data_IF_362200010488
#
_entry.id   IF_362200010488
#
_cell.length_a   1.000
_cell.length_b   1.000
_cell.length_c   1.000
_cell.angle_alpha   90.00
_cell.angle_beta   90.00
_cell.angle_gamma   90.00
#
_symmetry.space_group_name_H-M   'P 1'
#
loop_
_entity.id
_entity.type
_entity.pdbx_description
1 polymer ?
#
# COMPACT_ATOMS: atom_id res chain seq x y z
N UNK A 1 52.89 15.48 -69.38
CA UNK A 1 53.53 15.86 -68.47
C UNK A 1 52.13 16.09 -67.59
N UNK A 2 52.00 15.55 -67.11
CA UNK A 2 50.37 15.23 -65.42
C UNK A 2 50.18 16.79 -65.24
N UNK A 3 49.09 16.87 -65.60
CA UNK A 3 47.76 17.81 -64.88
C UNK A 3 47.77 17.09 -63.82
N UNK A 4 47.97 18.03 -62.54
CA UNK A 4 47.45 17.22 -60.88
C UNK A 4 45.93 18.23 -60.55
N UNK A 5 44.88 17.88 -60.09
CA UNK A 5 43.74 18.50 -59.73
C UNK A 5 43.89 19.10 -58.55
N UNK A 6 44.17 20.56 -58.61
CA UNK A 6 44.15 21.38 -57.20
C UNK A 6 42.64 21.27 -56.46
N UNK A 7 42.87 20.58 -54.72
CA UNK A 7 42.13 20.31 -54.34
C UNK A 7 41.23 21.45 -54.02
N UNK A 8 39.98 21.76 -53.84
CA UNK A 8 38.90 22.62 -53.75
C UNK A 8 39.51 23.32 -52.10
N UNK A 9 39.64 24.82 -52.26
CA UNK A 9 40.17 25.77 -50.89
C UNK A 9 38.64 25.89 -50.39
N UNK A 10 38.17 25.35 -49.31
CA UNK A 10 36.90 25.51 -48.83
C UNK A 10 37.11 27.29 -48.07
N UNK A 11 36.70 27.63 -48.91
CA UNK A 11 36.16 29.34 -48.49
C UNK A 11 35.14 29.39 -47.07
N UNK A 12 35.57 29.93 -46.14
CA UNK A 12 34.99 30.38 -44.97
C UNK A 12 34.48 29.16 -43.76
N UNK A 13 34.75 28.57 -43.61
CA UNK A 13 35.14 27.98 -42.41
C UNK A 13 35.81 28.65 -41.34
N UNK A 14 34.68 30.12 -40.87
CA UNK A 14 35.47 30.62 -39.41
C UNK A 14 35.86 30.00 -38.15
N UNK A 15 36.48 30.10 -37.05
CA UNK A 15 36.81 29.70 -35.79
C UNK A 15 35.24 29.80 -35.03
N UNK A 16 34.54 31.20 -35.40
CA UNK A 16 33.11 31.51 -34.71
C UNK A 16 32.30 30.81 -35.75
N UNK A 17 32.42 30.00 -36.31
CA UNK A 17 31.23 29.26 -36.76
C UNK A 17 30.95 28.09 -35.83
N UNK A 18 32.61 27.16 -36.25
CA UNK A 18 32.89 25.81 -35.92
C UNK A 18 32.56 26.13 -33.93
N UNK A 19 32.75 27.04 -33.58
CA UNK A 19 32.57 26.92 -32.28
C UNK A 19 31.16 27.82 -31.74
N UNK A 20 30.33 28.14 -32.67
CA UNK A 20 29.02 28.36 -32.85
C UNK A 20 28.07 26.74 -32.97
N UNK A 21 28.18 26.47 -34.07
CA UNK A 21 27.99 25.20 -34.31
C UNK A 21 28.26 24.25 -33.21
N UNK A 22 29.38 24.03 -32.91
CA UNK A 22 30.35 23.29 -31.73
C UNK A 22 29.29 23.09 -30.23
N UNK A 23 29.22 24.09 -29.76
CA UNK A 23 28.27 24.95 -28.92
C UNK A 23 26.79 24.53 -28.70
N UNK A 24 26.06 24.72 -29.81
CA UNK A 24 24.59 24.37 -30.03
C UNK A 24 24.24 22.89 -30.61
N UNK A 25 25.55 21.75 -30.66
CA UNK A 25 25.35 20.49 -30.78
C UNK A 25 25.74 20.32 -29.65
N UNK A 26 26.62 20.76 -28.75
CA UNK A 26 27.59 19.97 -27.65
C UNK A 26 26.04 20.63 -26.38
N UNK A 27 25.37 21.62 -26.62
CA UNK A 27 24.15 21.90 -26.11
C UNK A 27 23.62 20.76 -26.19
N UNK A 28 23.08 20.59 -27.52
CA UNK A 28 21.53 20.03 -28.00
C UNK A 28 22.16 18.53 -26.94
N UNK A 29 23.08 17.75 -27.31
CA UNK A 29 23.57 16.85 -27.16
C UNK A 29 23.64 16.20 -24.96
N UNK A 30 24.15 17.76 -24.55
CA UNK A 30 24.38 17.69 -23.31
C UNK A 30 22.79 17.67 -22.69
N UNK A 31 21.70 18.42 -23.38
CA UNK A 31 20.74 18.65 -23.08
C UNK A 31 20.05 16.89 -23.23
N UNK A 32 19.71 16.48 -24.48
CA UNK A 32 19.78 14.84 -24.22
C UNK A 32 20.32 13.96 -23.62
N UNK A 33 21.42 14.37 -23.61
CA UNK A 33 21.93 13.35 -22.09
C UNK A 33 21.47 13.27 -20.60
N UNK A 34 21.20 15.32 -20.25
CA UNK A 34 20.70 15.47 -19.42
C UNK A 34 19.65 15.61 -18.92
N UNK A 35 18.54 14.92 -19.58
CA UNK A 35 17.25 14.82 -19.89
C UNK A 35 16.90 13.34 -20.20
N UNK A 36 18.22 12.46 -20.60
CA UNK A 36 17.94 10.90 -20.67
C UNK A 36 17.53 10.19 -20.14
N UNK A 37 18.32 10.56 -18.12
CA UNK A 37 17.34 9.65 -17.52
C UNK A 37 15.94 10.09 -16.72
N UNK A 38 15.60 11.09 -17.51
CA UNK A 38 13.72 11.71 -17.30
C UNK A 38 13.40 10.99 -18.47
N UNK A 39 13.63 10.84 -19.65
CA UNK A 39 13.46 9.97 -20.76
C UNK A 39 12.99 8.53 -21.04
N UNK A 40 13.56 8.22 -20.15
CA UNK A 40 13.73 6.58 -19.33
C UNK A 40 13.02 6.02 -18.39
N UNK A 41 12.89 7.19 -17.46
CA UNK A 41 12.00 7.36 -16.34
C UNK A 41 10.73 7.76 -16.82
N UNK A 42 10.49 8.34 -17.96
CA UNK A 42 9.33 8.41 -19.25
C UNK A 42 9.27 7.93 -19.96
N UNK A 43 9.79 6.80 -20.34
CA UNK A 43 9.75 5.61 -21.34
C UNK A 43 8.54 4.06 -20.59
N UNK A 44 9.13 4.16 -19.07
CA UNK A 44 8.96 3.13 -17.92
C UNK A 44 7.14 3.40 -17.93
N UNK A 45 6.59 4.73 -18.31
CA UNK A 45 5.18 5.33 -17.64
C UNK A 45 4.51 5.99 -18.80
N UNK A 46 3.62 5.65 -19.21
CA UNK A 46 2.83 6.37 -19.99
C UNK A 46 2.88 8.07 -19.59
N UNK A 47 2.55 8.59 -20.37
CA UNK A 47 2.91 10.25 -20.65
C UNK A 47 1.44 10.65 -19.49
N UNK A 48 -0.19 10.14 -19.83
CA UNK A 48 -0.97 9.93 -19.04
C UNK A 48 -0.52 9.92 -17.77
N UNK A 49 0.16 8.88 -17.32
CA UNK A 49 0.58 8.71 -15.77
C UNK A 49 1.28 9.62 -15.22
N UNK A 50 2.55 10.23 -16.33
CA UNK A 50 3.38 10.87 -16.00
C UNK A 50 2.75 12.29 -15.28
N UNK A 51 1.36 12.62 -16.04
CA UNK A 51 0.43 13.71 -15.81
C UNK A 51 -0.58 13.49 -15.38
N UNK A 52 -0.65 12.35 -14.32
CA UNK A 52 -1.90 12.27 -13.65
C UNK A 52 -1.75 13.04 -12.50
N UNK A 53 -2.99 13.06 -12.27
CA UNK A 53 -3.14 14.64 -11.04
C UNK A 53 -3.29 13.65 -9.73
N UNK A 54 -3.68 14.00 -8.73
CA UNK A 54 -4.16 13.11 -6.99
C UNK A 54 -5.67 13.04 -7.45
N UNK A 55 -5.47 11.57 -6.91
CA UNK A 55 -6.95 10.93 -6.92
C UNK A 55 -8.25 11.77 -6.71
N UNK A 56 -7.77 12.51 -5.51
CA UNK A 56 -9.61 13.46 -4.88
C UNK A 56 -9.45 14.48 -6.02
N UNK A 57 -8.57 14.82 -6.79
CA UNK A 57 -9.03 16.33 -7.66
C UNK A 57 -9.27 15.62 -9.43
N UNK A 58 -9.40 14.32 -9.71
CA UNK A 58 -9.45 13.74 -10.66
C UNK A 58 -11.28 13.29 -10.54
N UNK A 59 -11.80 14.25 -12.04
CA UNK A 59 -13.16 13.91 -12.51
C UNK A 59 -13.24 12.49 -12.57
N UNK A 60 -14.84 11.81 -12.49
CA UNK A 60 -15.46 10.65 -12.96
C UNK A 60 -14.81 9.95 -14.30
N UNK A 61 -14.73 10.68 -15.51
CA UNK A 61 -14.39 10.44 -16.65
C UNK A 61 -12.98 9.74 -16.37
N UNK A 62 -12.03 10.92 -15.89
CA UNK A 62 -10.74 10.72 -15.76
C UNK A 62 -10.32 9.37 -14.86
N UNK A 63 -11.15 9.06 -14.03
CA UNK A 63 -10.51 7.91 -12.64
C UNK A 63 -11.17 6.59 -14.01
N UNK A 64 -12.09 6.52 -14.46
CA UNK A 64 -12.53 5.33 -15.26
C UNK A 64 -11.56 5.36 -16.25
N UNK A 65 -10.84 6.30 -17.02
CA UNK A 65 -10.17 6.08 -18.02
C UNK A 65 -8.63 5.30 -17.32
N UNK A 66 -7.89 5.96 -16.26
CA UNK A 66 -6.92 5.17 -14.92
C UNK A 66 -7.45 4.05 -14.36
N UNK A 67 -8.72 3.39 -14.34
CA UNK A 67 -9.47 2.30 -13.62
C UNK A 67 -9.04 1.54 -14.84
N UNK A 68 -9.56 2.01 -16.56
CA UNK A 68 -9.74 0.64 -17.69
C UNK A 68 -7.91 0.84 -17.87
N UNK A 69 -6.93 1.49 -17.52
CA UNK A 69 -5.65 1.75 -17.80
C UNK A 69 -5.06 0.51 -17.15
N UNK A 70 -5.41 0.49 -15.67
CA UNK A 70 -4.97 -0.56 -14.63
C UNK A 70 -5.56 -1.87 -14.69
N UNK A 71 -6.45 -2.01 -14.86
CA UNK A 71 -7.35 -3.34 -15.27
C UNK A 71 -6.44 -3.95 -17.06
N UNK A 72 -5.77 -3.29 -17.82
CA UNK A 72 -5.34 -3.39 -19.21
C UNK A 72 -3.78 -4.08 -18.86
N UNK A 73 -3.22 -2.94 -17.84
CA UNK A 73 -2.08 -3.59 -17.61
C UNK A 73 -2.15 -4.20 -16.49
N UNK A 74 -2.95 -5.07 -15.74
CA UNK A 74 -2.92 -6.32 -14.96
C UNK A 74 -3.28 -7.10 -15.59
N UNK A 75 -4.12 -7.43 -16.36
CA UNK A 75 -3.92 -8.21 -17.90
C UNK A 75 -2.96 -8.71 -18.33
N UNK A 76 -2.01 -7.26 -18.97
CA UNK A 76 -0.70 -7.28 -19.73
C UNK A 76 0.30 -8.37 -18.55
N UNK A 77 0.38 -8.02 -17.57
CA UNK A 77 1.78 -7.98 -16.41
C UNK A 77 1.60 -8.68 -15.81
N UNK A 78 0.41 -9.33 -15.49
CA UNK A 78 0.45 -10.51 -15.10
C UNK A 78 -0.87 -11.77 -15.17
N UNK A 79 -1.10 -11.49 -16.25
CA UNK A 79 -2.35 -12.58 -17.28
C UNK A 79 -3.59 -12.97 -16.56
N UNK A 80 -4.16 -11.76 -15.77
CA UNK A 80 -5.06 -12.06 -14.89
C UNK A 80 -6.06 -10.37 -15.28
N UNK A 81 -7.44 -11.20 -15.73
CA UNK A 81 -8.52 -10.41 -16.04
C UNK A 81 -9.47 -9.76 -14.50
N UNK A 82 -9.30 -8.32 -14.40
CA UNK A 82 -9.74 -7.71 -12.74
C UNK A 82 -10.66 -7.05 -13.27
N UNK A 83 -11.29 -6.27 -11.91
CA UNK A 83 -12.62 -4.94 -12.13
C UNK A 83 -12.33 -4.31 -10.83
N UNK A 84 -11.79 -3.46 -11.19
CA UNK A 84 -11.34 -2.59 -10.50
C UNK A 84 -12.64 -1.64 -10.09
N UNK A 85 -12.90 -1.31 -8.90
CA UNK A 85 -14.23 -0.36 -8.51
C UNK A 85 -13.43 1.25 -8.21
N UNK A 86 -14.77 1.77 -7.96
CA UNK A 86 -14.45 2.86 -7.12
C UNK A 86 -14.92 3.07 -5.46
N UNK A 87 -14.73 2.45 -4.63
CA UNK A 87 -15.86 1.97 -3.29
C UNK A 87 -15.51 3.30 -2.52
N UNK A 88 -16.19 4.11 -2.88
CA UNK A 88 -16.38 5.69 -1.43
C UNK A 88 -16.78 4.88 0.15
N UNK A 89 -16.00 6.04 0.89
CA UNK A 89 -15.85 5.62 1.64
C UNK A 89 -17.67 5.86 2.27
N UNK A 90 -18.21 5.17 3.42
CA UNK A 90 -19.54 5.07 3.73
C UNK A 90 -20.10 5.99 4.65
N UNK A 91 -20.75 7.15 4.33
CA UNK A 91 -21.13 8.62 5.90
C UNK A 91 -21.90 7.79 6.44
N UNK A 92 -21.77 8.61 7.75
CA UNK A 92 -22.20 7.73 9.06
C UNK A 92 -21.56 6.56 9.45
N UNK A 93 -20.52 6.12 8.83
CA UNK A 93 -19.81 4.94 9.14
C UNK A 93 -18.54 5.41 10.26
N UNK A 94 -17.97 4.34 11.34
CA UNK A 94 -16.54 4.49 11.54
C UNK A 94 -16.07 3.12 11.65
N UNK A 95 -15.07 2.68 11.14
CA UNK A 95 -14.78 1.25 11.16
C UNK A 95 -14.13 1.12 11.98
N UNK A 96 -14.12 0.15 12.65
CA UNK A 96 -13.46 -0.62 13.91
C UNK A 96 -13.01 -1.80 14.41
N UNK A 97 -11.98 -2.40 14.39
CA UNK A 97 -11.78 -3.69 14.76
C UNK A 97 -11.71 -3.76 16.31
N UNK A 98 -11.98 -5.21 16.67
CA UNK A 98 -11.30 -5.55 18.00
C UNK A 98 -10.76 -6.66 18.07
N UNK A 99 -9.63 -7.53 18.80
CA UNK A 99 -9.21 -8.45 18.85
C UNK A 99 -9.36 -9.03 20.08
N UNK A 100 -9.80 -10.49 20.28
CA UNK A 100 -10.59 -11.06 21.98
C UNK A 100 -8.70 -11.39 21.62
N UNK A 101 -8.02 -11.59 22.63
CA UNK A 101 -6.65 -12.28 22.97
C UNK A 101 -6.82 -13.66 23.63
N UNK A 102 -8.51 -13.73 24.38
CA UNK A 102 -8.10 -14.87 25.47
C UNK A 102 -8.51 -16.02 24.45
N UNK A 103 -8.70 -16.04 22.97
CA UNK A 103 -9.05 -16.93 21.96
C UNK A 103 -7.97 -17.22 21.22
N UNK A 104 -7.54 -16.31 21.04
CA UNK A 104 -6.84 -16.34 19.99
C UNK A 104 -5.49 -17.29 20.15
N UNK A 105 -5.86 -17.73 18.86
CA UNK A 105 -5.09 -19.22 19.13
C UNK A 105 -3.49 -19.59 18.47
N UNK A 106 -3.43 -18.20 17.47
CA UNK A 106 -2.11 -17.83 16.81
C UNK A 106 -1.76 -18.86 15.65
N UNK A 107 -3.18 -19.31 15.07
CA UNK A 107 -2.88 -20.57 13.65
C UNK A 107 -2.49 -19.75 12.24
N UNK A 108 -2.76 -18.18 12.37
CA UNK A 108 -2.00 -17.36 11.20
C UNK A 108 -2.76 -17.59 10.03
N UNK A 109 -4.10 -18.31 9.74
CA UNK A 109 -5.10 -18.29 8.96
C UNK A 109 -5.52 -16.67 8.51
N UNK A 110 -5.58 -16.24 9.39
CA UNK A 110 -6.03 -14.99 9.00
C UNK A 110 -5.12 -13.70 8.01
N UNK A 111 -3.58 -14.08 8.27
CA UNK A 111 -2.18 -13.65 7.66
C UNK A 111 -2.84 -14.28 6.46
N UNK A 112 -3.07 -15.53 5.72
CA UNK A 112 -2.94 -15.94 4.46
C UNK A 112 -4.28 -15.97 3.85
N UNK A 113 -5.38 -15.48 4.83
CA UNK A 113 -6.31 -14.65 3.71
C UNK A 113 -6.15 -13.01 3.27
N UNK A 114 -5.96 -12.97 4.36
CA UNK A 114 -4.95 -10.99 3.93
C UNK A 114 -4.19 -11.39 2.77
N UNK A 115 -3.38 -12.05 3.04
CA UNK A 115 -2.37 -12.85 1.97
C UNK A 115 -2.84 -12.92 0.11
N UNK A 116 -3.74 -13.94 0.70
CA UNK A 116 -4.66 -13.96 -0.80
C UNK A 116 -5.48 -12.90 -1.15
N UNK A 117 -6.43 -12.39 -0.02
CA UNK A 117 -7.45 -11.15 -0.94
C UNK A 117 -7.04 -10.41 -1.49
N UNK A 118 -5.94 -9.42 -0.54
CA UNK A 118 -4.79 -8.22 -1.19
C UNK A 118 -4.12 -8.34 -2.09
N UNK A 119 -3.91 -9.61 -2.89
CA UNK A 119 -2.84 -9.52 -4.35
C UNK A 119 -0.97 -9.50 -3.25
N UNK A 120 -0.82 -9.94 -2.13
CA UNK A 120 0.29 -9.46 -1.81
C UNK A 120 1.35 -10.44 -2.76
N UNK A 121 2.40 -9.78 -2.47
CA UNK A 121 3.54 -10.71 -3.05
C UNK A 121 3.70 -11.63 -2.30
N UNK A 122 4.24 -12.71 -3.24
CA UNK A 122 3.97 -14.29 -3.24
C UNK A 122 5.64 -14.27 -2.87
N UNK A 123 6.79 -13.82 -3.42
CA UNK A 123 7.90 -13.84 -3.06
C UNK A 123 8.66 -13.14 -2.15
N UNK A 124 8.00 -12.62 -1.24
CA UNK A 124 8.44 -11.82 -0.18
C UNK A 124 7.91 -12.21 1.02
N UNK A 125 6.62 -12.93 0.60
CA UNK A 125 5.62 -12.89 1.71
C UNK A 125 5.17 -11.92 2.58
N UNK A 126 5.34 -10.58 1.88
CA UNK A 126 4.83 -9.88 2.96
C UNK A 126 3.27 -9.75 3.62
N UNK A 127 3.35 -9.59 4.73
CA UNK A 127 1.78 -9.59 4.89
C UNK A 127 1.33 -8.28 6.22
N UNK A 128 0.58 -7.59 5.95
CA UNK A 128 -0.57 -6.75 7.05
C UNK A 128 -0.69 -7.29 8.29
N UNK A 129 -0.47 -8.09 8.63
CA UNK A 129 -1.16 -8.86 10.04
C UNK A 129 0.66 -9.73 9.97
N UNK A 130 0.72 -9.38 11.37
CA UNK A 130 2.05 -10.14 12.01
C UNK A 130 1.17 -10.75 13.26
N UNK A 131 1.42 -12.21 13.68
CA UNK A 131 0.92 -12.66 14.80
C UNK A 131 2.17 -13.04 15.61
N UNK A 132 2.08 -12.17 16.83
CA UNK A 132 3.05 -12.33 17.51
C UNK A 132 2.98 -13.43 18.73
N UNK A 133 3.30 -14.50 19.10
CA UNK A 133 3.71 -15.38 20.34
C UNK A 133 4.03 -14.45 21.33
N UNK A 134 3.16 -14.19 22.58
CA UNK A 134 4.01 -14.00 23.64
C UNK A 134 3.96 -14.33 24.92
N UNK A 135 4.77 -14.45 26.02
CA UNK A 135 4.62 -15.16 27.15
C UNK A 135 3.56 -14.40 27.84
N UNK A 136 2.42 -15.45 28.21
CA UNK A 136 1.81 -14.59 29.24
C UNK A 136 2.41 -14.31 30.36
N UNK A 137 1.53 -13.55 31.31
CA UNK A 137 2.07 -11.88 31.77
C UNK A 137 2.78 -10.54 31.65
N UNK A 138 3.00 -10.53 30.07
CA UNK A 138 3.73 -9.59 29.80
C UNK A 138 3.02 -9.00 28.73
N UNK A 139 3.04 -7.79 28.14
CA UNK A 139 2.44 -6.96 27.21
C UNK A 139 4.31 -6.18 25.92
N UNK A 140 5.09 -6.55 26.85
CA UNK A 140 6.42 -6.36 26.11
C UNK A 140 6.32 -7.29 25.32
N UNK A 141 6.32 -6.56 23.99
CA UNK A 141 6.48 -6.62 22.68
C UNK A 141 7.43 -7.14 22.08
N UNK A 142 9.22 -6.61 22.59
CA UNK A 142 10.46 -7.03 22.48
C UNK A 142 10.44 -8.64 22.67
N UNK A 143 9.67 -9.07 23.79
CA UNK A 143 9.19 -10.41 24.26
C UNK A 143 8.65 -11.87 23.02
N UNK A 144 8.07 -11.06 22.08
CA UNK A 144 7.30 -11.73 21.05
C UNK A 144 8.17 -12.26 19.92
N UNK A 145 7.77 -12.92 18.96
CA UNK A 145 8.12 -13.35 17.61
C UNK A 145 7.50 -13.67 17.04
N UNK A 146 7.33 -13.31 15.77
CA UNK A 146 6.64 -14.03 14.63
C UNK A 146 6.75 -15.71 13.68
N UNK A 147 8.41 -15.83 14.20
CA UNK A 147 8.50 -16.62 13.52
C UNK A 147 8.58 -18.30 14.57
N UNK A 148 7.36 -18.46 14.99
CA UNK A 148 7.13 -19.69 16.01
C UNK A 148 6.92 -20.76 15.15
N UNK A 149 7.08 -22.07 15.28
CA UNK A 149 6.43 -23.44 14.54
C UNK A 149 6.23 -24.53 15.64
N UNK A 150 5.92 -25.11 14.92
CA UNK A 150 4.98 -26.25 15.41
C UNK A 150 3.12 -25.86 16.22
N UNK A 151 2.69 -27.01 16.51
CA UNK A 151 1.30 -26.99 17.25
C UNK A 151 0.91 -25.81 17.95
N UNK A 152 -0.35 -24.76 17.50
CA UNK A 152 -0.82 -23.83 18.59
C UNK A 152 -2.39 -24.61 19.21
N UNK A 153 -2.58 -23.59 20.21
CA UNK A 153 -1.36 -22.59 20.95
C UNK A 153 -0.72 -23.57 21.66
N UNK A 154 0.42 -22.68 21.80
CA UNK A 154 1.64 -23.65 22.91
C UNK A 154 0.85 -23.02 24.17
N UNK A 155 1.64 -23.98 25.80
CA UNK A 155 1.12 -23.67 27.21
C UNK A 155 1.86 -22.58 27.27
N UNK A 156 1.44 -21.79 28.23
CA UNK A 156 2.18 -20.45 28.82
C UNK A 156 2.16 -19.28 27.74
N UNK A 157 1.59 -19.51 26.44
CA UNK A 157 2.05 -17.93 25.27
C UNK A 157 0.11 -17.95 25.33
N UNK A 158 0.27 -16.59 24.79
CA UNK A 158 -1.16 -16.00 24.22
C UNK A 158 -0.31 -15.06 22.61
N UNK A 159 -1.19 -14.96 21.79
CA UNK A 159 -1.05 -14.40 20.60
C UNK A 159 -1.56 -13.26 20.45
N UNK A 160 -1.12 -12.35 19.96
CA UNK A 160 -1.15 -10.68 19.58
C UNK A 160 -0.76 -10.49 18.20
N UNK A 161 -1.91 -10.47 17.27
CA UNK A 161 -1.99 -9.69 15.89
C UNK A 161 -1.67 -8.12 16.01
N UNK A 162 -0.77 -8.06 15.23
CA UNK A 162 -0.42 -6.49 15.15
C UNK A 162 -0.76 -6.50 13.74
N UNK A 163 -1.52 -5.39 13.36
CA UNK A 163 -1.30 -4.99 12.23
C UNK A 163 -2.08 -3.38 11.98
N UNK A 164 -2.46 -2.54 10.80
CA UNK A 164 -2.63 -1.25 10.66
C UNK A 164 -3.73 -0.67 11.74
N UNK A 165 -3.70 -0.01 12.38
CA UNK A 165 -4.78 0.20 13.38
C UNK A 165 -5.68 1.38 13.01
N UNK A 166 -5.68 2.05 12.07
CA UNK A 166 -6.21 3.22 11.23
C UNK A 166 -6.80 4.21 12.23
N UNK A 167 -5.50 4.55 12.97
CA UNK A 167 -5.18 5.71 13.48
C UNK A 167 -6.46 7.27 13.44
N UNK A 168 -7.38 7.33 14.44
CA UNK A 168 -7.81 9.14 13.86
C UNK A 168 -6.73 9.93 14.13
N UNK A 169 -5.58 10.01 14.56
CA UNK A 169 -4.88 11.35 14.48
C UNK A 169 -3.24 10.05 14.09
N UNK A 170 -3.32 9.62 12.32
CA UNK A 170 -2.38 9.09 11.68
C UNK A 170 -0.97 9.74 11.72
N UNK A 171 -0.09 9.26 12.15
CA UNK A 171 1.38 10.36 12.12
C UNK A 171 1.65 10.20 10.62
N UNK A 172 1.81 8.79 10.29
CA UNK A 172 2.17 8.15 9.10
C UNK A 172 1.20 8.82 7.63
N UNK A 173 -0.22 10.35 8.22
CA UNK A 173 -0.39 10.60 7.25
C UNK A 173 0.10 12.18 7.14
N UNK A 174 0.57 12.55 8.27
CA UNK A 174 1.23 14.12 8.58
C UNK A 174 2.49 14.01 7.71
N UNK A 175 3.40 13.05 7.44
CA UNK A 175 4.87 13.10 7.39
C UNK A 175 4.54 12.77 5.56
N UNK A 176 3.41 12.38 4.91
CA UNK A 176 3.39 11.96 3.98
C UNK A 176 3.72 13.64 2.88
N UNK A 177 4.79 13.87 2.40
CA UNK A 177 5.19 15.01 1.69
C UNK A 177 4.37 15.44 0.50
N UNK A 178 4.12 14.33 -0.25
CA UNK A 178 2.97 14.53 -1.50
C UNK A 178 1.71 14.18 -1.17
N UNK A 179 1.46 14.08 0.03
CA UNK A 179 0.00 14.03 0.70
C UNK A 179 -0.96 12.57 -0.12
N UNK A 180 -0.23 11.38 -0.46
CA UNK A 180 -0.77 10.42 -0.91
C UNK A 180 -1.41 8.90 -0.15
N UNK A 181 -1.72 9.50 0.81
CA UNK A 181 -2.26 8.84 1.88
C UNK A 181 -3.27 10.23 2.75
N UNK A 182 -4.09 9.76 2.54
CA UNK A 182 -5.28 10.35 4.01
C UNK A 182 -6.19 8.91 4.93
N UNK A 183 -7.07 10.22 5.41
CA UNK A 183 -7.79 9.79 6.32
C UNK A 183 -9.42 9.59 6.19
N UNK A 184 -10.00 8.56 5.33
CA UNK A 184 -11.31 8.45 4.55
C UNK A 184 -12.38 8.83 5.56
N UNK A 185 -13.95 9.66 5.57
CA UNK A 185 -14.70 9.62 6.56
C UNK A 185 -15.39 8.50 7.41
N UNK A 186 -15.43 7.54 6.94
CA UNK A 186 -15.12 5.78 6.83
C UNK A 186 -14.55 5.47 8.49
N UNK A 187 -13.33 6.34 8.55
CA UNK A 187 -12.45 5.88 9.76
C UNK A 187 -11.19 5.38 8.70
N UNK A 188 -10.98 4.50 7.55
CA UNK A 188 -10.18 4.21 6.52
C UNK A 188 -9.03 5.27 6.72
N UNK A 189 -7.77 4.88 6.75
CA UNK A 189 -6.67 5.68 6.15
C UNK A 189 -6.65 4.88 5.05
N UNK A 190 -6.11 5.70 3.79
CA UNK A 190 -6.20 5.15 2.54
C UNK A 190 -4.70 5.71 2.10
N UNK A 191 -4.04 4.52 0.79
CA UNK A 191 -3.10 4.96 0.23
C UNK A 191 -3.41 5.21 -1.08
N UNK A 192 -3.15 6.32 -2.05
CA UNK A 192 -3.36 5.88 -3.22
C UNK A 192 -1.60 5.48 -3.74
N UNK A 193 -1.71 4.30 -4.50
CA UNK A 193 -0.83 3.87 -5.13
C UNK A 193 0.23 4.53 -5.97
N UNK A 194 -0.63 5.12 -6.78
CA UNK A 194 -0.58 5.98 -8.40
C UNK A 194 0.19 7.19 -7.61
N UNK A 195 0.10 8.01 -6.80
CA UNK A 195 0.36 9.14 -6.30
C UNK A 195 1.71 9.01 -5.42
N UNK A 196 1.96 7.55 -4.84
CA UNK A 196 3.23 7.57 -4.11
C UNK A 196 4.43 7.51 -4.62
N UNK A 197 5.36 8.31 -4.26
CA UNK A 197 6.48 8.45 -4.51
C UNK A 197 7.44 7.88 -3.72
N UNK A 198 7.08 6.93 -3.15
CA UNK A 198 7.92 5.64 -2.50
C UNK A 198 9.22 6.45 -1.18
N UNK A 199 8.91 7.35 -0.56
CA UNK A 199 9.94 8.14 0.47
C UNK A 199 9.97 7.67 1.43
N UNK A 200 8.92 6.60 1.83
CA UNK A 200 8.90 5.78 3.30
C UNK A 200 8.90 6.02 4.30
N UNK A 201 8.84 7.95 4.52
CA UNK A 201 8.62 8.64 5.77
C UNK A 201 7.19 8.27 6.51
N UNK A 202 5.99 7.54 6.13
CA UNK A 202 5.20 7.07 6.58
C UNK A 202 5.59 5.62 7.28
N UNK A 203 6.37 4.92 6.93
CA UNK A 203 6.63 3.50 7.45
C UNK A 203 7.77 4.09 8.50
N UNK A 204 8.64 5.01 8.76
CA UNK A 204 9.51 5.22 9.86
C UNK A 204 8.31 5.87 11.35
N UNK A 205 7.65 6.72 10.23
CA UNK A 205 6.46 7.43 11.61
C UNK A 205 5.19 6.52 12.14
N UNK A 206 5.07 5.45 11.38
CA UNK A 206 4.09 4.08 11.69
C UNK A 206 4.57 3.18 13.32
N UNK A 207 4.13 3.62 14.65
CA UNK A 207 4.47 3.36 15.58
C UNK A 207 3.95 1.39 15.36
N UNK A 208 3.26 0.80 14.88
CA UNK A 208 2.94 -0.61 14.44
C UNK A 208 3.86 -0.81 13.69
N UNK A 209 4.43 -0.66 12.98
CA UNK A 209 5.19 -0.95 11.59
C UNK A 209 4.08 -1.35 10.86
N UNK A 210 3.53 -0.82 10.65
CA UNK A 210 1.78 -1.34 9.82
C UNK A 210 1.93 -1.18 8.04
N UNK A 211 3.25 -0.38 8.08
CA UNK A 211 3.28 -0.22 6.33
C UNK A 211 4.57 -0.84 6.19
N UNK A 212 4.23 -1.84 4.66
CA UNK A 212 5.04 -2.28 3.72
C UNK A 212 5.79 -1.48 2.60
N UNK A 213 6.99 -1.91 1.97
CA UNK A 213 7.67 -0.72 0.84
C UNK A 213 7.64 -1.80 -0.73
N UNK A 214 7.01 -1.97 -1.35
CA UNK A 214 7.40 -2.95 -2.58
C UNK A 214 8.95 -2.52 -3.17
N UNK A 215 9.55 -3.25 -2.49
CA UNK A 215 11.19 -3.34 -3.43
C UNK A 215 11.30 -3.39 -4.60
N UNK A 216 10.72 -4.85 -4.96
CA UNK A 216 10.68 -5.25 -6.83
C UNK A 216 9.36 -5.52 -6.67
N UNK A 217 9.06 -6.00 -8.08
CA UNK A 217 7.93 -6.09 -8.92
C UNK A 217 6.71 -7.28 -8.13
N UNK A 218 6.26 -7.11 -7.92
CA UNK A 218 5.39 -8.10 -6.80
C UNK A 218 5.00 -9.54 -8.09
N UNK A 219 5.04 -10.73 -7.58
CA UNK A 219 5.17 -12.02 -8.07
C UNK A 219 3.58 -12.56 -7.05
N UNK A 220 2.94 -12.59 -8.01
CA UNK A 220 1.34 -12.93 -8.16
C UNK A 220 1.04 -13.90 -9.25
N UNK A 221 0.70 -15.31 -8.84
CA UNK A 221 0.33 -16.03 -10.41
C UNK A 221 -0.98 -15.90 -10.55
N UNK A 222 -1.26 -15.61 -12.03
CA UNK A 222 -2.19 -15.02 -12.55
C UNK A 222 -4.00 -15.82 -12.02
N UNK A 223 -4.06 -17.29 -11.96
CA UNK A 223 -4.68 -17.58 -11.19
C UNK A 223 -4.93 -17.80 -9.48
N UNK A 224 -3.95 -17.38 -9.57
CA UNK A 224 -4.58 -16.31 -7.34
C UNK A 224 -4.81 -15.04 -7.12
N UNK A 225 -4.34 -13.76 -8.62
CA UNK A 225 -5.13 -12.82 -8.41
C UNK A 225 -6.51 -12.41 -7.94
N UNK A 226 -6.56 -11.92 -6.79
CA UNK A 226 -8.32 -11.77 -7.06
C UNK A 226 -9.02 -10.91 -7.76
N UNK A 227 -9.80 -10.95 -8.42
CA UNK A 227 -10.34 -10.07 -9.37
C UNK A 227 -11.27 -9.39 -9.08
N UNK A 228 -11.61 -9.38 -7.86
CA UNK A 228 -12.39 -7.83 -7.84
C UNK A 228 -11.73 -7.04 -6.70
N UNK A 229 -11.09 -5.91 -6.90
CA UNK A 229 -10.44 -4.87 -6.27
C UNK A 229 -11.03 -4.15 -6.42
N UNK A 230 -10.26 -2.84 -6.07
CA UNK A 230 -10.91 -1.25 -5.78
C UNK A 230 -9.51 -1.13 -5.69
N UNK A 231 -9.59 0.78 -6.67
CA UNK A 231 -8.60 1.70 -6.51
C UNK A 231 -7.74 1.80 -5.79
N UNK A 232 -8.69 2.48 -3.96
CA UNK A 232 -7.55 2.55 -2.91
C UNK A 232 -7.15 1.22 -1.93
N UNK A 233 -7.57 -0.27 -2.74
CA UNK A 233 -7.36 -1.20 -1.91
C UNK A 233 -6.40 -2.26 -2.49
N UNK A 234 -7.24 -3.42 -3.20
CA UNK A 234 -6.22 -5.03 -3.08
C UNK A 234 -5.39 -5.00 -4.14
N UNK A 235 -5.19 -4.17 -5.30
CA UNK A 235 -4.46 -3.86 -6.06
C UNK A 235 -3.58 -4.68 -5.96
N UNK A 236 -2.89 -5.43 -7.21
CA UNK A 236 -1.28 -5.51 -7.08
C UNK A 236 -0.47 -4.28 -7.06
N UNK A 237 0.37 -4.08 -6.53
CA UNK A 237 0.60 -2.74 -5.97
C UNK A 237 2.25 -2.79 -7.37
N UNK A 238 2.09 -1.56 -7.44
CA UNK A 238 3.69 -1.44 -8.61
C UNK A 238 5.13 -1.16 -7.53
N UNK A 239 6.08 -1.12 -8.24
CA UNK A 239 7.37 -1.09 -7.24
C UNK A 239 7.63 0.45 -6.95
N UNK A 240 7.99 0.55 -5.75
CA UNK A 240 8.42 1.58 -5.39
C UNK A 240 7.20 2.36 -4.40
N UNK A 241 6.41 1.85 -4.00
CA UNK A 241 5.25 2.12 -3.47
C UNK A 241 5.27 1.99 -1.94
N UNK A 242 4.05 2.17 -1.37
CA UNK A 242 3.64 1.89 0.22
C UNK A 242 1.86 1.20 0.25
N UNK A 243 2.59 0.09 1.31
CA UNK A 243 1.26 -0.63 1.46
C UNK A 243 0.96 -0.85 2.71
N UNK A 244 -0.55 -0.96 2.96
CA UNK A 244 -0.72 -1.35 4.15
C UNK A 244 -2.41 -2.40 4.07
N UNK A 245 -2.71 -2.84 5.35
CA UNK A 245 -3.82 -2.85 5.41
C UNK A 245 -4.68 -1.85 5.53
N UNK A 246 -6.17 -2.12 4.68
CA UNK A 246 -7.29 -0.85 4.11
C UNK A 246 -8.29 -1.72 4.90
N UNK A 247 -8.46 -2.28 6.21
CA UNK A 247 -10.02 -3.19 6.61
C UNK A 247 -10.37 -4.23 5.18
N UNK A 248 -9.87 -4.53 4.25
CA UNK A 248 -10.34 -4.69 2.70
C UNK A 248 -11.35 -3.95 2.41
N UNK A 249 -11.16 -2.70 2.30
CA UNK A 249 -12.27 -1.28 2.04
C UNK A 249 -13.37 -2.29 0.38
N UNK A 250 -12.70 -2.76 -0.03
CA UNK A 250 -13.44 -3.56 -2.09
C UNK A 250 -14.36 -4.41 -0.97
N UNK A 251 -13.68 -4.73 0.19
CA UNK A 251 -15.43 -6.07 0.58
C UNK A 251 -16.14 -5.32 1.71
N UNK A 252 -15.44 -4.63 2.47
CA UNK A 252 -16.37 -3.39 3.48
C UNK A 252 -17.36 -2.90 2.91
N UNK A 253 -16.92 -1.82 2.15
CA UNK A 253 -18.01 -0.57 1.66
C UNK A 253 -18.71 -1.46 0.78
N UNK A 254 -19.14 -2.85 0.90
CA UNK A 254 -19.89 -3.43 0.12
C UNK A 254 -20.33 -4.71 1.25
N UNK A 255 -20.25 -4.31 1.85
CA UNK A 255 -21.66 -5.04 3.20
C UNK A 255 -20.88 -5.97 3.58
N UNK A 256 -19.82 -6.90 3.11
CA UNK A 256 -19.07 -7.93 3.50
C UNK A 256 -17.64 -8.03 4.31
N UNK A 257 -17.57 -8.66 4.92
CA UNK A 257 -16.85 -9.02 6.23
C UNK A 257 -15.67 -8.69 5.67
N UNK A 258 -14.61 -8.21 6.40
CA UNK A 258 -12.65 -8.65 5.67
C UNK A 258 -12.54 -10.00 6.08
N UNK A 259 -11.66 -10.41 5.02
CA UNK A 259 -11.17 -11.59 4.88
C UNK A 259 -10.41 -12.33 5.91
N UNK A 260 -9.84 -11.65 7.06
CA UNK A 260 -8.90 -11.94 8.19
C UNK A 260 -10.00 -12.33 9.13
N UNK A 261 -10.91 -11.92 8.97
CA UNK A 261 -11.95 -11.59 10.10
C UNK A 261 -12.60 -13.40 9.79
N UNK A 262 -13.13 -13.25 8.61
CA UNK A 262 -14.08 -14.78 8.02
C UNK A 262 -12.96 -16.15 8.11
N UNK A 263 -11.80 -15.59 7.92
CA UNK A 263 -10.86 -16.81 8.09
C UNK A 263 -10.43 -17.25 9.48
N UNK A 264 -10.64 -16.40 10.18
CA UNK A 264 -10.76 -16.60 11.74
C UNK A 264 -11.17 -17.60 12.68
N UNK A 265 -10.71 -18.91 12.66
CA UNK A 265 -11.89 -20.29 12.97
C UNK A 265 -12.28 -20.26 14.75
N UNK A 266 -11.69 -19.15 15.52
CA UNK A 266 -11.62 -18.87 16.93
C UNK A 266 -12.80 -18.00 17.29
N UNK A 267 -13.25 -16.79 16.34
CA UNK A 267 -13.87 -15.92 16.46
C UNK A 267 -13.38 -14.69 16.89
N UNK A 268 -12.02 -14.74 17.14
CA UNK A 268 -11.38 -13.88 17.65
C UNK A 268 -11.12 -12.48 17.12
N UNK A 269 -11.71 -12.60 16.06
CA UNK A 269 -11.65 -10.79 15.00
C UNK A 269 -13.39 -10.47 14.79
N UNK A 270 -13.05 -9.27 15.72
CA UNK A 270 -14.78 -8.67 15.24
C UNK A 270 -14.43 -6.85 14.88
N UNK A 271 -15.51 -6.78 13.62
CA UNK A 271 -15.60 -5.97 13.22
C UNK A 271 -16.31 -5.24 12.34
N UNK A 272 -16.82 -3.85 12.66
CA UNK A 272 -18.16 -3.32 12.26
C UNK A 272 -17.78 -1.70 12.32
N UNK A 273 -19.54 -0.89 12.75
CA UNK A 273 -18.88 0.40 12.67
C UNK A 273 -19.36 0.86 14.28
N UNK A 274 -18.43 1.97 14.49
CA UNK A 274 -18.32 2.40 16.28
C UNK A 274 -19.42 3.04 16.45
N UNK A 275 -20.15 3.75 15.28
CA UNK A 275 -21.28 4.62 15.71
C UNK A 275 -22.66 3.70 15.49
N UNK A 276 -22.79 2.38 15.36
CA UNK A 276 -23.99 1.95 15.54
C UNK A 276 -23.76 1.19 17.28
N UNK A 277 -24.74 1.80 17.88
CA UNK A 277 -25.31 1.48 19.28
C UNK A 277 -25.11 0.30 19.77
N UNK A 278 -26.03 -0.52 18.48
CA UNK A 278 -26.50 -1.96 18.93
C UNK A 278 -24.86 -3.06 18.16
N UNK A 279 -24.07 -2.20 17.87
CA UNK A 279 -23.10 -3.06 17.68
C UNK A 279 -22.18 -4.14 18.55
N UNK A 280 -21.91 -5.01 17.92
CA UNK A 280 -20.97 -5.97 19.32
C UNK A 280 -19.80 -5.49 19.34
N UNK A 281 -19.33 -4.59 18.44
CA UNK A 281 -18.07 -3.29 19.32
C UNK A 281 -18.26 -2.92 20.33
N UNK A 282 -19.92 -2.12 20.07
CA UNK A 282 -19.88 -1.02 21.79
C UNK A 282 -20.15 -1.88 22.70
N UNK A 283 -20.84 -2.85 22.98
CA UNK A 283 -20.73 -4.09 23.41
C UNK A 283 -19.60 -4.48 23.96
N UNK A 284 -18.46 -4.72 23.73
CA UNK A 284 -17.33 -5.39 23.71
C UNK A 284 -16.16 -4.25 24.17
N UNK A 285 -16.60 -2.98 23.59
CA UNK A 285 -15.82 -1.69 24.61
C UNK A 285 -16.30 -1.43 25.93
N UNK A 286 -17.73 -1.63 26.25
CA UNK A 286 -18.81 -1.32 26.97
C UNK A 286 -18.22 -2.15 28.35
N UNK A 287 -18.47 -3.43 28.04
CA UNK A 287 -18.76 -4.57 29.20
C UNK A 287 -17.24 -5.42 29.24
N UNK A 288 -16.02 -5.42 28.31
CA UNK A 288 -14.79 -6.17 28.43
C UNK A 288 -13.83 -5.27 28.60
N UNK A 289 -12.65 -6.07 29.03
CA UNK A 289 -11.49 -5.37 29.32
C UNK A 289 -10.94 -5.09 28.47
N UNK A 290 -10.33 -3.76 28.07
CA UNK A 290 -9.71 -3.11 26.75
C UNK A 290 -8.51 -2.87 26.75
N UNK A 291 -7.77 -3.48 25.89
CA UNK A 291 -6.27 -2.93 25.88
C UNK A 291 -5.89 -1.93 24.48
N UNK A 292 -5.30 -0.75 24.55
CA UNK A 292 -4.67 -0.14 23.75
C UNK A 292 -3.35 -0.28 23.12
N UNK A 293 -2.98 -0.76 21.73
CA UNK A 293 -1.48 -1.08 21.78
C UNK A 293 -0.99 0.86 21.85
N UNK A 294 -0.15 0.50 22.54
CA UNK A 294 0.58 2.11 22.43
C UNK A 294 0.05 3.23 22.86
N UNK A 295 -0.77 3.33 23.14
CA UNK A 295 -1.96 4.49 23.86
C UNK A 295 -1.31 6.05 24.10
N UNK A 296 0.23 5.60 25.12
CA UNK A 296 0.85 6.96 25.21
C UNK A 296 1.53 7.58 23.90
N UNK A 297 1.35 7.06 22.83
CA UNK A 297 2.03 7.98 21.49
C UNK A 297 0.65 8.69 21.38
N UNK A 298 -0.97 9.41 21.24
CA UNK A 298 -1.56 9.57 21.34
C UNK A 298 -2.57 9.20 19.64
N UNK A 299 -2.27 8.28 19.19
CA UNK A 299 -2.09 8.31 17.94
C UNK A 299 -3.67 7.78 17.53
N UNK A 300 -4.69 7.43 18.80
CA UNK A 300 -6.17 7.42 18.65
C UNK A 300 -6.67 6.25 18.11
N UNK A 301 -5.87 5.15 17.77
CA UNK A 301 -5.75 3.36 17.54
C UNK A 301 -7.68 3.42 17.38
N UNK A 302 -8.32 3.13 15.92
CA UNK A 302 -9.45 2.30 15.65
C UNK A 302 -9.39 1.28 15.56
N UNK A 303 -8.64 0.55 16.98
CA UNK A 303 -8.34 -0.90 16.77
C UNK A 303 -7.48 -1.07 18.15
N UNK A 304 -8.70 -2.28 18.79
CA UNK A 304 -8.82 -2.38 19.95
C UNK A 304 -8.29 -3.95 20.28
N UNK A 305 -8.13 -4.29 21.77
CA UNK A 305 -7.66 -5.74 22.08
C UNK A 305 -8.51 -6.33 23.24
N UNK A 306 -8.60 -7.06 23.41
CA UNK A 306 -9.65 -7.13 24.46
C UNK A 306 -9.70 -8.83 25.26
N UNK A 307 -9.70 -8.68 26.87
CA UNK A 307 -9.79 -9.97 27.10
C UNK A 307 -11.71 -10.60 27.98
N UNK A 308 -11.46 -12.12 27.78
CA UNK A 308 -12.81 -12.38 28.66
C UNK A 308 -12.94 -12.50 30.02
#
# INVERSE_FOLDING_TARGET
>A
MTDKPSLPIVENFSRRAAVKGGFATLGAAAFVAAVSPLRQAASDKSAAEFMQQHYTELSPEQKADVIARLEAETKQNYGAEVTIGDDRPIPGTKFVYAINLSVCNGNGNCVEACHKENNHDRSTNQSYIRVLEMPMGTMDMEQGTTTYTGAVPKDGKFYLPVQCQQCDEPPCVDVCPVKATWKEEDGIVVVDYNWCIGCRYCEAACPYHARRFNWKKPEVPAEEVNPDQSYLSNRIRPVGVVEKCTYCLHRTRRGKLPACLEACPTGARVFGNILDKDSNLRWILENKRVYILKEELGTKPAFFYYFD
#
